data_IF_142278541100
#
_entry.id   IF_142278541100
#
_cell.length_a   1.000
_cell.length_b   1.000
_cell.length_c   1.000
_cell.angle_alpha   90.00
_cell.angle_beta   90.00
_cell.angle_gamma   90.00
#
_symmetry.space_group_name_H-M   'P 1'
#
loop_
_entity.id
_entity.type
_entity.pdbx_description
1 polymer ?
#
# COMPACT_ATOMS: atom_id res chain seq x y z
N UNK A 1 8.63 -6.09 -4.35
CA UNK A 1 8.83 -5.93 -3.19
C UNK A 1 10.24 -4.92 -2.45
N UNK A 2 11.48 -5.54 -2.86
CA UNK A 2 12.84 -4.82 -2.89
C UNK A 2 11.89 -3.18 -2.81
N UNK A 3 12.32 -3.00 -3.73
CA UNK A 3 11.62 -1.16 -4.28
C UNK A 3 10.30 -0.06 -3.25
N UNK A 4 9.84 -1.26 -2.91
CA UNK A 4 8.40 -1.07 -1.97
C UNK A 4 9.02 -1.02 -0.62
N UNK A 5 10.07 -1.91 -0.08
CA UNK A 5 10.79 -1.39 1.04
C UNK A 5 11.84 -0.06 1.15
N UNK A 6 12.59 0.47 -0.15
CA UNK A 6 13.13 1.33 -0.87
C UNK A 6 12.14 2.75 -0.32
N UNK A 7 11.36 2.53 -1.07
CA UNK A 7 10.03 3.72 -1.00
C UNK A 7 10.14 4.26 0.36
N UNK A 8 9.37 2.93 1.02
CA UNK A 8 9.05 3.33 2.66
C UNK A 8 10.77 3.93 3.37
N UNK A 9 11.87 3.32 3.47
CA UNK A 9 12.80 4.24 3.93
C UNK A 9 13.49 5.65 3.34
N UNK A 10 13.05 5.42 1.94
CA UNK A 10 13.15 7.10 1.18
C UNK A 10 12.18 7.83 1.77
N UNK A 11 10.90 7.54 2.24
CA UNK A 11 9.90 8.19 2.71
C UNK A 11 9.69 8.62 4.20
N UNK A 12 10.48 7.32 4.82
CA UNK A 12 10.42 7.77 6.42
C UNK A 12 11.93 8.65 6.79
N UNK A 13 13.02 7.91 6.29
CA UNK A 13 14.34 8.65 6.63
C UNK A 13 14.13 8.83 8.51
N UNK A 14 14.25 7.59 8.81
CA UNK A 14 14.34 7.45 10.39
C UNK A 14 13.49 8.29 11.05
N UNK A 15 12.22 8.81 10.57
CA UNK A 15 11.05 9.89 11.47
C UNK A 15 11.29 11.06 10.89
N UNK A 16 12.37 11.49 10.52
CA UNK A 16 12.71 13.17 9.74
C UNK A 16 11.92 13.10 9.08
N UNK A 17 11.46 12.49 7.76
CA UNK A 17 10.89 13.27 6.62
C UNK A 17 9.07 12.65 6.99
N UNK A 18 8.99 11.59 7.22
CA UNK A 18 7.36 11.05 7.67
C UNK A 18 6.53 12.46 8.32
N UNK A 19 7.43 12.85 9.29
CA UNK A 19 6.90 13.75 10.20
C UNK A 19 6.82 15.28 9.98
N UNK A 20 7.93 15.39 8.49
CA UNK A 20 7.42 16.73 8.30
C UNK A 20 6.34 17.44 7.04
N UNK A 21 5.83 18.13 7.52
CA UNK A 21 4.91 19.10 6.87
C UNK A 21 4.58 19.50 5.70
N UNK A 22 6.10 19.24 5.31
CA UNK A 22 6.74 20.88 3.77
C UNK A 22 7.25 19.78 3.39
N UNK A 23 6.60 19.46 2.15
CA UNK A 23 7.09 18.98 0.72
C UNK A 23 8.08 19.35 0.06
N UNK A 24 8.45 20.91 -0.01
CA UNK A 24 9.30 22.10 -0.22
C UNK A 24 10.61 21.84 0.55
N UNK A 25 10.22 21.90 2.17
CA UNK A 25 11.77 21.41 3.30
C UNK A 25 12.36 20.15 2.70
N UNK A 26 11.16 19.09 2.37
CA UNK A 26 12.00 17.76 2.38
C UNK A 26 12.98 17.45 0.77
N UNK A 27 12.60 18.44 -0.35
CA UNK A 27 13.48 18.73 -1.55
C UNK A 27 14.06 19.24 -1.53
N UNK A 28 14.06 20.31 -0.32
CA UNK A 28 15.31 21.34 -0.29
C UNK A 28 16.70 20.55 0.19
N UNK A 29 16.05 19.61 1.45
CA UNK A 29 16.82 19.02 1.95
C UNK A 29 17.70 17.70 1.16
N UNK A 30 16.68 17.16 0.39
CA UNK A 30 16.90 16.04 -0.91
C UNK A 30 18.68 16.53 -1.69
N UNK A 31 17.93 17.86 -1.99
CA UNK A 31 18.93 18.95 -2.92
C UNK A 31 20.15 19.06 -1.96
N UNK A 32 19.97 19.29 -0.73
CA UNK A 32 21.35 19.65 0.05
C UNK A 32 21.90 18.61 0.22
N UNK A 33 21.29 17.17 0.43
CA UNK A 33 22.42 16.38 0.22
C UNK A 33 22.67 15.29 -1.21
N UNK A 34 22.47 15.92 -1.99
CA UNK A 34 23.40 15.62 -3.77
C UNK A 34 22.28 15.58 -4.19
N UNK A 35 21.21 15.33 -4.25
CA UNK A 35 19.70 14.87 -4.72
C UNK A 35 20.07 13.13 -4.62
N UNK A 36 18.43 12.80 -5.04
CA UNK A 36 18.57 11.13 -5.27
C UNK A 36 19.31 10.18 -5.24
N UNK A 37 20.47 10.31 -6.39
CA UNK A 37 21.69 9.67 -6.81
C UNK A 37 22.73 9.33 -5.52
N UNK A 38 22.63 10.33 -4.78
CA UNK A 38 23.49 10.20 -3.44
C UNK A 38 23.09 9.86 -2.12
N UNK A 39 21.94 9.47 -1.97
CA UNK A 39 21.49 8.58 -1.06
C UNK A 39 22.04 7.01 -1.04
N UNK A 40 22.11 6.85 0.08
CA UNK A 40 22.56 5.31 0.41
C UNK A 40 21.70 4.98 1.60
N UNK A 41 20.57 4.00 1.14
CA UNK A 41 19.58 3.71 1.94
C UNK A 41 19.99 2.46 2.47
N UNK A 42 20.74 2.89 4.00
CA UNK A 42 21.24 1.59 4.55
C UNK A 42 20.60 2.14 6.17
N UNK A 43 21.11 1.64 7.29
CA UNK A 43 21.26 1.42 8.51
C UNK A 43 22.59 2.60 8.96
N UNK A 44 22.29 3.51 10.05
CA UNK A 44 21.02 3.46 10.77
C UNK A 44 20.04 4.71 10.09
N UNK A 45 20.78 5.51 9.32
CA UNK A 45 20.07 6.41 8.82
C UNK A 45 18.71 6.11 8.26
N UNK A 46 18.29 5.03 7.40
CA UNK A 46 17.34 4.70 6.56
C UNK A 46 16.88 3.47 6.97
N UNK A 47 16.35 3.61 8.14
CA UNK A 47 15.43 2.14 8.55
C UNK A 47 14.15 2.03 7.41
N UNK A 48 13.90 0.55 7.76
CA UNK A 48 12.14 0.51 7.19
C UNK A 48 11.16 1.43 8.16
N UNK A 49 10.10 1.38 7.89
CA UNK A 49 8.94 1.86 8.87
C UNK A 49 8.31 0.73 9.59
N UNK A 50 7.01 0.67 9.42
CA UNK A 50 6.11 -0.45 9.95
C UNK A 50 5.50 -1.03 8.58
N UNK A 51 5.71 0.12 7.59
CA UNK A 51 5.48 -0.37 6.45
C UNK A 51 5.63 -1.44 5.62
N UNK A 52 7.11 -1.58 5.69
CA UNK A 52 7.78 -3.22 5.40
C UNK A 52 7.70 -4.25 6.29
N UNK A 53 7.86 -3.80 7.34
CA UNK A 53 7.29 -4.49 8.45
C UNK A 53 6.26 -6.05 8.95
N UNK A 54 5.30 -4.58 8.30
CA UNK A 54 3.57 -5.23 8.13
C UNK A 54 3.87 -6.07 6.53
N UNK A 55 4.29 -5.66 5.57
CA UNK A 55 4.34 -6.08 4.49
C UNK A 55 4.55 -7.41 4.41
N UNK A 56 6.18 -7.05 4.43
CA UNK A 56 6.67 -8.73 4.76
C UNK A 56 5.99 -10.18 5.86
N UNK A 57 5.48 -9.24 6.98
CA UNK A 57 4.60 -9.91 7.34
C UNK A 57 3.45 -10.68 6.60
N UNK A 58 2.58 -9.75 5.67
CA UNK A 58 1.78 -10.54 4.57
C UNK A 58 2.33 -11.39 3.57
N UNK A 59 3.78 -10.95 3.04
CA UNK A 59 4.42 -12.27 2.16
C UNK A 59 4.73 -13.29 2.97
N UNK A 60 5.46 -13.49 3.97
CA UNK A 60 5.63 -14.38 4.93
C UNK A 60 4.57 -14.93 5.03
N UNK A 61 3.29 -14.65 5.13
CA UNK A 61 2.17 -15.73 5.54
C UNK A 61 1.74 -16.27 4.17
N UNK A 62 2.02 -15.48 2.96
CA UNK A 62 1.30 -15.76 1.63
C UNK A 62 2.48 -17.22 0.97
N UNK A 63 3.72 -16.70 1.47
CA UNK A 63 5.18 -17.63 0.74
C UNK A 63 4.90 -18.83 1.23
N UNK A 64 3.84 -19.28 2.89
CA UNK A 64 3.70 -21.03 3.42
C UNK A 64 3.03 -21.52 2.08
N UNK A 65 2.24 -20.48 1.15
CA UNK A 65 1.39 -21.44 0.26
C UNK A 65 -0.31 -21.84 0.87
N UNK A 66 -0.36 -21.77 2.16
CA UNK A 66 -1.70 -21.74 2.84
C UNK A 66 -2.73 -21.06 2.15
N UNK A 67 -3.92 -21.56 2.06
CA UNK A 67 -5.10 -21.05 1.47
C UNK A 67 -6.58 -21.27 2.93
N UNK A 68 -7.63 -19.71 2.37
CA UNK A 68 -8.68 -20.08 2.96
C UNK A 68 -8.29 -19.66 4.68
N UNK A 69 -9.19 -20.15 5.61
CA UNK A 69 -8.70 -20.33 7.14
C UNK A 69 -7.58 -20.46 7.46
N UNK A 70 -6.54 -21.17 7.19
CA UNK A 70 -5.27 -21.68 7.37
C UNK A 70 -4.31 -20.60 6.81
N UNK A 71 -4.82 -20.06 5.66
CA UNK A 71 -3.89 -18.41 5.65
C UNK A 71 -4.16 -17.34 6.47
N UNK A 72 -5.41 -17.24 7.03
CA UNK A 72 -6.12 -16.39 7.57
C UNK A 72 -5.32 -16.25 9.29
N UNK A 73 -5.22 -17.99 9.66
CA UNK A 73 -4.41 -17.52 10.93
C UNK A 73 -3.21 -17.72 10.65
N UNK A 74 -2.74 -17.56 9.56
CA UNK A 74 -0.83 -17.64 9.82
C UNK A 74 -0.92 -15.94 9.30
N UNK A 75 -1.86 -15.10 8.77
CA UNK A 75 -1.66 -13.63 8.30
C UNK A 75 -1.73 -13.01 9.43
N UNK A 76 -2.64 -13.50 10.89
CA UNK A 76 -2.61 -13.02 11.90
C UNK A 76 -1.21 -13.46 12.97
N UNK A 77 -1.18 -14.46 12.55
CA UNK A 77 0.59 -15.30 13.53
C UNK A 77 1.39 -14.06 13.09
N UNK A 78 1.53 -14.19 11.64
CA UNK A 78 2.47 -13.09 11.48
C UNK A 78 2.81 -11.85 11.50
N UNK A 79 1.29 -11.23 11.60
CA UNK A 79 1.21 -9.87 12.03
C UNK A 79 1.27 -9.09 13.59
N UNK A 80 1.19 -10.41 14.71
CA UNK A 80 1.38 -10.38 15.94
C UNK A 80 2.94 -10.43 16.16
N UNK A 81 3.81 -11.23 15.29
CA UNK A 81 4.98 -11.44 15.67
C UNK A 81 5.67 -10.53 15.19
N UNK A 82 5.09 -9.83 14.02
CA UNK A 82 5.94 -8.36 13.54
C UNK A 82 5.77 -7.05 14.14
N UNK A 83 5.00 -7.36 15.22
CA UNK A 83 5.06 -6.17 15.98
C UNK A 83 6.25 -6.34 17.23
N UNK A 84 6.80 -7.19 17.40
CA UNK A 84 8.00 -7.11 18.13
C UNK A 84 9.17 -6.13 17.25
N UNK A 85 8.55 -6.10 16.09
CA UNK A 85 10.26 -5.63 15.34
C UNK A 85 9.77 -3.82 15.17
N UNK A 86 8.76 -3.40 16.37
CA UNK A 86 8.38 -1.93 15.82
C UNK A 86 9.31 -0.64 16.39
N UNK A 87 10.34 -0.68 17.32
CA UNK A 87 10.97 -0.01 18.31
C UNK A 87 11.69 0.75 16.98
N UNK A 88 11.67 1.76 17.25
CA UNK A 88 11.65 3.22 16.20
C UNK A 88 11.07 3.00 15.24
N UNK A 89 9.92 2.34 14.92
CA UNK A 89 9.35 2.25 13.36
C UNK A 89 7.95 2.71 13.20
N UNK A 90 7.32 3.65 14.54
CA UNK A 90 6.29 4.15 14.71
C UNK A 90 4.99 3.61 13.75
N UNK A 91 4.83 2.30 14.06
CA UNK A 91 3.20 1.87 13.81
C UNK A 91 2.24 2.52 14.38
N UNK A 92 1.40 2.48 13.60
CA UNK A 92 0.33 3.49 13.61
C UNK A 92 -1.41 2.78 14.31
N UNK A 93 -1.90 3.48 15.88
CA UNK A 93 -2.47 3.60 16.58
C UNK A 93 -3.46 2.68 16.10
N UNK A 94 -3.94 2.17 14.86
CA UNK A 94 -5.08 1.05 14.57
C UNK A 94 -4.51 -0.36 14.25
N UNK A 95 -3.18 -0.23 13.33
CA UNK A 95 -2.35 -1.79 13.57
C UNK A 95 -1.83 -2.27 14.93
N UNK A 96 -1.77 -1.06 15.82
CA UNK A 96 -1.32 -1.75 17.34
C UNK A 96 -2.29 -2.21 17.97
N UNK A 97 -3.75 -1.05 18.02
CA UNK A 97 -5.34 -1.95 18.73
C UNK A 97 -5.60 -3.08 17.90
N UNK A 98 -5.47 -3.15 16.54
CA UNK A 98 -5.80 -4.43 15.92
C UNK A 98 -5.07 -5.56 16.07
N UNK A 99 -3.47 -5.49 16.16
CA UNK A 99 -3.02 -6.70 16.45
C UNK A 99 -2.98 -6.65 17.65
N UNK A 100 -3.08 -6.24 18.61
CA UNK A 100 -3.20 -6.78 19.95
C UNK A 100 -4.62 -7.55 20.58
N UNK A 101 -6.03 -7.14 19.41
CA UNK A 101 -7.11 -8.17 19.67
C UNK A 101 -7.09 -9.54 18.76
N UNK A 102 -5.60 -9.56 18.22
CA UNK A 102 -5.77 -10.85 17.26
C UNK A 102 -5.44 -12.30 18.41
N UNK A 103 -5.70 -13.33 17.99
CA UNK A 103 -5.70 -14.62 19.01
C UNK A 103 -5.73 -15.67 17.63
N UNK A 104 -3.90 -15.54 17.32
CA UNK A 104 -3.63 -16.80 16.24
C UNK A 104 -4.00 -18.39 16.96
N UNK A 105 -4.24 -19.43 16.30
CA UNK A 105 -4.81 -20.12 16.62
C UNK A 105 -6.62 -20.56 17.51
N UNK A 106 -7.03 -19.50 17.57
CA UNK A 106 -8.36 -19.85 18.16
C UNK A 106 -9.15 -19.60 16.63
N UNK A 107 -10.80 -20.33 16.40
CA UNK A 107 -11.73 -20.46 15.31
C UNK A 107 -11.95 -18.84 15.38
N UNK A 108 -11.67 -18.17 14.57
CA UNK A 108 -11.90 -17.01 14.46
C UNK A 108 -11.43 -16.11 15.20
N UNK A 109 -10.25 -15.96 15.66
CA UNK A 109 -9.58 -15.52 16.13
C UNK A 109 -8.82 -14.28 15.27
N UNK A 110 -8.85 -14.14 14.10
CA UNK A 110 -7.99 -13.41 13.27
C UNK A 110 -9.33 -12.43 13.20
N UNK A 111 -10.75 -12.36 13.50
CA UNK A 111 -11.81 -11.28 13.13
C UNK A 111 -11.39 -10.36 14.38
N UNK A 112 -11.49 -8.80 14.45
CA UNK A 112 -11.60 -8.04 15.39
C UNK A 112 -13.07 -7.12 15.21
N UNK A 113 -13.45 -6.71 16.29
CA UNK A 113 -15.17 -5.77 16.07
C UNK A 113 -15.08 -4.72 14.36
N UNK A 114 -16.11 -4.11 14.41
CA UNK A 114 -15.93 -2.87 13.57
C UNK A 114 -16.06 -1.93 14.54
N UNK A 115 -14.94 -0.89 13.63
CA UNK A 115 -14.53 0.42 14.78
C UNK A 115 -14.24 1.55 13.79
N UNK A 116 -15.17 2.44 13.95
CA UNK A 116 -15.74 3.56 13.23
C UNK A 116 -14.47 4.62 12.64
N UNK A 117 -13.49 4.42 13.91
CA UNK A 117 -11.94 5.05 13.83
C UNK A 117 -10.90 4.39 12.83
N UNK A 118 -11.25 3.06 12.65
CA UNK A 118 -10.48 2.07 11.94
C UNK A 118 -10.20 2.17 10.28
N UNK A 119 -9.56 3.42 9.99
CA UNK A 119 -9.88 4.50 8.50
C UNK A 119 -8.75 3.95 8.06
N UNK A 120 -7.39 4.02 8.78
CA UNK A 120 -5.88 3.91 8.49
C UNK A 120 -5.59 3.83 7.00
N UNK A 121 -4.59 4.01 6.84
CA UNK A 121 -3.73 3.41 5.62
C UNK A 121 -3.00 1.72 6.08
N UNK A 122 -2.91 1.52 7.21
CA UNK A 122 -2.45 0.48 8.38
C UNK A 122 -2.67 -0.71 6.96
N UNK A 123 -3.26 -1.32 6.62
CA UNK A 123 -4.18 -2.14 5.88
C UNK A 123 -3.63 -1.89 4.59
N UNK A 124 -3.57 -0.68 3.68
CA UNK A 124 -3.52 -0.19 2.21
C UNK A 124 -1.96 -0.95 2.58
N UNK A 125 -1.10 0.11 3.17
CA UNK A 125 0.09 -0.23 2.99
C UNK A 125 1.11 -1.94 3.53
N UNK A 126 0.59 -2.65 3.06
CA UNK A 126 0.71 -4.09 3.52
C UNK A 126 0.45 -5.19 2.63
N UNK A 127 -0.43 -4.46 1.78
CA UNK A 127 -0.99 -5.49 0.78
C UNK A 127 -1.00 -5.96 -0.65
N UNK A 128 -0.09 -4.98 -0.91
CA UNK A 128 0.47 -5.12 -2.15
C UNK A 128 1.12 -6.94 -3.13
N UNK A 129 1.51 -7.95 -1.59
CA UNK A 129 2.27 -8.62 -2.30
C UNK A 129 1.07 -9.74 -1.92
N UNK A 130 -0.68 -9.14 -2.01
CA UNK A 130 -1.58 -10.30 -2.40
C UNK A 130 -1.60 -10.07 -4.08
N UNK A 131 -1.92 -9.16 -4.30
CA UNK A 131 -1.25 -9.11 -6.04
C UNK A 131 -0.46 -9.97 -6.86
N UNK A 132 0.88 -9.67 -6.39
CA UNK A 132 1.79 -10.13 -6.53
C UNK A 132 1.57 -12.01 -6.27
N UNK A 133 0.78 -12.71 -5.45
CA UNK A 133 0.47 -14.16 -4.80
C UNK A 133 -0.74 -14.66 -5.83
N UNK A 134 -1.81 -13.40 -6.19
CA UNK A 134 -2.92 -13.68 -6.99
C UNK A 134 -3.14 -12.95 -8.38
N UNK A 135 -2.27 -12.68 -8.99
CA UNK A 135 -2.17 -12.00 -10.19
C UNK A 135 -3.00 -11.75 -11.21
N UNK A 136 -3.22 -13.41 -11.36
CA UNK A 136 -4.52 -13.76 -12.46
C UNK A 136 -5.68 -13.53 -12.45
N UNK A 137 -6.67 -12.89 -14.01
CA UNK A 137 -8.14 -12.43 -13.90
C UNK A 137 -8.91 -13.19 -12.98
N UNK A 138 -8.72 -14.79 -13.22
CA UNK A 138 -9.52 -15.57 -12.51
C UNK A 138 -9.16 -16.11 -11.27
N UNK A 139 -8.05 -15.25 -10.40
CA UNK A 139 -7.93 -15.04 -9.15
C UNK A 139 -8.33 -13.47 -8.38
N UNK A 140 -9.24 -13.13 -9.41
CA UNK A 140 -10.03 -12.14 -8.80
C UNK A 140 -10.86 -12.16 -7.18
N UNK A 141 -11.67 -13.04 -7.16
CA UNK A 141 -12.36 -13.46 -5.79
C UNK A 141 -11.87 -13.84 -4.76
N UNK A 142 -10.28 -14.76 -4.78
CA UNK A 142 -9.38 -14.95 -3.78
C UNK A 142 -8.33 -13.21 -3.36
N UNK A 143 -8.38 -12.48 -4.28
CA UNK A 143 -7.97 -11.19 -3.89
C UNK A 143 -8.47 -10.48 -3.64
N UNK A 144 -9.95 -10.04 -4.12
CA UNK A 144 -10.99 -9.67 -2.86
C UNK A 144 -11.32 -10.54 -1.74
N UNK A 145 -11.15 -11.08 -1.76
CA UNK A 145 -11.16 -11.88 -0.40
C UNK A 145 -9.83 -11.72 0.43
N UNK A 146 -8.87 -12.62 0.20
CA UNK A 146 -7.56 -12.33 1.00
C UNK A 146 -7.08 -10.73 1.32
N UNK A 147 -7.19 -9.58 0.44
CA UNK A 147 -7.40 -8.34 0.70
C UNK A 147 -8.04 -7.74 2.05
N UNK A 148 -9.51 -7.93 1.75
CA UNK A 148 -10.30 -7.66 2.73
C UNK A 148 -9.69 -8.14 3.90
N UNK A 149 -10.01 -9.53 3.81
CA UNK A 149 -9.63 -10.30 5.18
C UNK A 149 -8.42 -9.75 6.20
N UNK A 150 -7.68 -9.81 5.41
CA UNK A 150 -6.11 -9.28 6.01
C UNK A 150 -6.29 -7.55 6.33
N UNK A 151 -6.99 -6.61 5.61
CA UNK A 151 -7.03 -5.81 5.86
C UNK A 151 -8.09 -5.45 7.16
N UNK A 152 -8.92 -5.88 7.36
CA UNK A 152 -9.72 -5.92 8.34
C UNK A 152 -9.35 -7.04 9.59
N UNK A 153 -8.62 -7.96 9.70
CA UNK A 153 -7.25 -7.87 11.00
C UNK A 153 -7.53 -6.76 11.96
N UNK A 154 -7.12 -5.32 11.36
CA UNK A 154 -6.60 -4.39 12.27
C UNK A 154 -7.55 -2.93 11.57
N UNK A 155 -7.91 -2.71 10.36
CA UNK A 155 -8.27 -1.92 10.17
C UNK A 155 -10.01 -2.34 9.74
N UNK A 156 -11.04 -2.72 10.40
CA UNK A 156 -12.40 -3.04 10.50
C UNK A 156 -13.39 -1.97 9.90
N UNK A 157 -12.82 -1.03 8.88
CA UNK A 157 -13.77 -0.23 8.51
C UNK A 157 -13.23 -0.35 6.90
N UNK A 158 -14.34 -0.06 5.79
CA UNK A 158 -14.53 0.19 4.51
C UNK A 158 -13.66 0.90 4.03
N UNK A 159 -13.43 2.41 4.66
CA UNK A 159 -11.90 3.35 4.11
C UNK A 159 -11.09 2.62 4.17
N UNK A 160 -10.60 1.68 5.73
CA UNK A 160 -9.21 1.00 5.90
C UNK A 160 -9.35 0.23 4.65
N UNK A 161 -9.90 -1.17 5.31
CA UNK A 161 -9.74 -2.52 4.14
C UNK A 161 -9.99 -2.12 2.70
N UNK A 162 -10.76 -1.51 2.48
CA UNK A 162 -10.81 -1.19 1.11
C UNK A 162 -9.60 -0.53 0.31
N UNK A 163 -8.63 0.07 1.39
CA UNK A 163 -7.32 0.67 0.71
C UNK A 163 -6.57 -0.83 0.97
N UNK A 164 -6.56 -1.79 1.31
CA UNK A 164 -6.07 -3.34 1.22
C UNK A 164 -6.20 -3.89 0.06
N UNK A 165 -7.61 -3.78 -0.48
CA UNK A 165 -8.06 -3.98 -1.88
C UNK A 165 -7.55 -2.90 -2.92
N UNK A 166 -7.24 -2.12 -2.73
CA UNK A 166 -6.56 -1.23 -3.76
C UNK A 166 -5.29 -1.53 -4.04
N UNK A 167 -4.58 -1.46 -3.40
CA UNK A 167 -3.21 -2.00 -3.17
C UNK A 167 -2.61 -3.10 -3.68
N UNK A 168 -3.50 -4.26 -3.01
CA UNK A 168 -3.03 -5.65 -3.96
C UNK A 168 -3.92 -5.63 -5.57
N UNK A 169 -5.07 -4.75 -5.24
CA UNK A 169 -5.42 -4.72 -6.82
C UNK A 169 -4.96 -4.41 -7.62
N UNK A 170 -3.94 -2.79 -7.60
CA UNK A 170 -3.07 -2.50 -8.53
C UNK A 170 -1.55 -2.91 -8.68
N UNK A 171 -1.48 -3.83 -7.62
CA UNK A 171 -0.29 -4.55 -7.62
C UNK A 171 -0.48 -6.19 -8.90
N UNK A 172 -1.97 -6.43 -8.63
CA UNK A 172 -2.27 -7.35 -9.82
C UNK A 172 -2.23 -6.87 -11.63
N UNK A 173 -2.47 -5.09 -11.71
CA UNK A 173 -3.11 -4.82 -12.46
C UNK A 173 -1.44 -4.45 -12.93
N UNK A 174 -0.43 -4.40 -12.10
CA UNK A 174 0.66 -3.75 -12.76
C UNK A 174 1.29 -5.11 -13.42
N UNK A 175 1.71 -6.41 -12.78
CA UNK A 175 2.06 -7.56 -13.39
C UNK A 175 1.32 -7.89 -14.04
N UNK A 176 0.20 -7.30 -14.68
CA UNK A 176 -0.59 -7.85 -15.85
C UNK A 176 -0.01 -6.73 -17.09
N UNK A 177 0.48 -6.05 -16.71
CA UNK A 177 0.82 -5.03 -17.79
C UNK A 177 -0.22 -3.94 -18.34
N UNK A 178 -1.43 -3.94 -17.13
CA UNK A 178 -2.15 -2.97 -17.52
C UNK A 178 -2.10 -1.70 -17.56
N UNK A 179 -2.82 -0.50 -18.63
CA UNK A 179 -2.79 0.43 -19.04
C UNK A 179 -2.97 1.32 -17.53
N UNK A 180 -1.88 2.50 -17.07
CA UNK A 180 -2.06 2.99 -15.87
C UNK A 180 -3.89 3.66 -15.47
N UNK A 181 -4.62 4.21 -17.00
CA UNK A 181 -5.39 4.95 -16.71
C UNK A 181 -6.52 3.96 -16.87
N UNK A 182 -6.64 2.32 -16.45
CA UNK A 182 -7.60 1.27 -16.51
C UNK A 182 -7.61 1.22 -14.75
N UNK A 183 -6.63 1.40 -13.98
CA UNK A 183 -6.73 1.12 -12.92
C UNK A 183 -7.95 1.49 -12.06
N UNK A 184 -7.86 2.62 -11.62
CA UNK A 184 -9.24 3.23 -10.82
C UNK A 184 -10.35 2.74 -11.06
N UNK A 185 -11.02 3.04 -12.58
CA UNK A 185 -12.12 2.41 -12.82
C UNK A 185 -12.37 1.33 -12.43
N UNK A 186 -11.47 -0.01 -12.69
CA UNK A 186 -11.12 -1.22 -12.84
C UNK A 186 -11.50 -1.17 -10.93
N UNK A 187 -10.83 -0.36 -10.06
CA UNK A 187 -11.05 -0.26 -8.48
C UNK A 187 -12.65 -0.33 -8.75
N UNK A 188 -13.39 0.89 -8.75
CA UNK A 188 -14.68 1.29 -8.58
C UNK A 188 -15.59 -0.49 -9.36
N UNK A 189 -15.23 -0.95 -10.71
CA UNK A 189 -15.73 -2.24 -10.71
C UNK A 189 -15.63 -3.02 -10.22
N UNK A 190 -14.42 -3.03 -8.93
CA UNK A 190 -14.61 -4.50 -8.21
C UNK A 190 -15.39 -4.27 -7.31
N UNK A 191 -15.60 -3.25 -6.39
CA UNK A 191 -16.14 -2.85 -5.26
C UNK A 191 -17.97 -2.82 -4.93
N UNK A 192 -18.30 -3.46 -6.46
CA UNK A 192 -19.97 -4.36 -6.00
C UNK A 192 -19.85 -5.54 -5.28
N UNK A 193 -18.17 -6.33 -5.96
CA UNK A 193 -18.01 -7.54 -5.60
C UNK A 193 -17.71 -7.91 -4.18
N UNK A 194 -16.91 -6.96 -3.92
CA UNK A 194 -16.13 -6.56 -2.56
C UNK A 194 -17.32 -6.36 -1.43
N UNK A 195 -18.38 -5.83 -1.92
CA UNK A 195 -19.49 -5.79 -1.44
C UNK A 195 -20.47 -6.71 -0.91
N UNK A 196 -20.33 -7.52 -2.15
CA UNK A 196 -20.94 -8.66 -2.02
C UNK A 196 -20.92 -9.94 -0.79
N UNK A 197 -19.03 -9.83 -1.32
CA UNK A 197 -18.26 -10.63 -0.40
C UNK A 197 -18.70 -10.10 1.26
N UNK A 198 -19.02 -8.99 1.56
CA UNK A 198 -19.02 -8.44 2.81
C UNK A 198 -20.26 -8.78 3.07
N UNK A 199 -21.07 -8.97 2.66
CA UNK A 199 -22.73 -8.99 3.01
C UNK A 199 -22.88 -10.78 2.90
N UNK A 200 -22.17 -11.65 2.05
CA UNK A 200 -22.49 -12.83 2.09
C UNK A 200 -21.23 -13.48 3.36
N UNK A 201 -20.41 -12.83 3.63
CA UNK A 201 -19.22 -12.77 5.33
C UNK A 201 -20.39 -12.92 6.16
N UNK A 202 -21.00 -12.11 6.03
CA UNK A 202 -22.65 -12.20 7.29
C UNK A 202 -21.73 -11.34 9.07
N UNK A 203 -20.31 -11.01 8.76
CA UNK A 203 -19.82 -10.25 10.02
C UNK A 203 -19.95 -8.60 10.33
N UNK A 204 -20.79 -8.62 10.90
CA UNK A 204 -21.14 -6.85 11.15
C UNK A 204 -21.23 -6.07 10.16
N UNK A 205 -22.15 -6.63 8.83
CA UNK A 205 -22.67 -5.68 7.72
C UNK A 205 -23.31 -4.89 7.79
N UNK A 206 -24.28 -4.41 8.87
CA UNK A 206 -25.37 -3.38 8.54
C UNK A 206 -23.93 -1.64 9.41
N UNK A 207 -22.87 -2.24 9.99
CA UNK A 207 -21.69 -1.07 9.80
C UNK A 207 -20.58 -1.03 9.24
N UNK A 208 -20.69 -1.87 8.66
CA UNK A 208 -19.68 -2.04 6.85
C UNK A 208 -20.59 -1.28 6.09
N UNK A 209 -21.68 -2.11 5.85
CA UNK A 209 -22.58 -1.00 4.76
C UNK A 209 -23.00 0.30 4.88
N UNK A 210 -23.13 0.82 5.91
CA UNK A 210 -23.26 2.16 6.18
C UNK A 210 -22.41 2.97 6.02
N UNK A 211 -21.24 2.71 6.26
CA UNK A 211 -19.77 3.42 6.12
C UNK A 211 -18.55 3.45 4.84
N UNK A 212 -19.57 2.34 3.61
CA UNK A 212 -18.97 1.98 2.57
C UNK A 212 -18.90 3.24 1.60
N UNK A 213 -19.71 3.78 1.64
CA UNK A 213 -20.18 5.10 0.55
C UNK A 213 -18.69 6.30 0.30
N UNK A 214 -18.57 6.27 1.81
CA UNK A 214 -17.25 7.35 1.61
C UNK A 214 -15.60 6.81 0.35
N UNK A 215 -15.31 5.59 0.73
CA UNK A 215 -14.25 5.12 0.03
C UNK A 215 -14.21 5.40 -1.32
N UNK A 216 -15.99 4.92 -1.88
CA UNK A 216 -16.12 4.91 -3.35
C UNK A 216 -16.22 6.24 -4.02
N UNK A 217 -17.18 7.43 -3.43
CA UNK A 217 -17.41 8.60 -3.70
C UNK A 217 -16.09 9.41 -3.48
N UNK A 218 -15.42 9.34 -2.88
CA UNK A 218 -13.46 9.71 -2.66
C UNK A 218 -12.93 9.18 -3.97
N UNK A 219 -12.86 8.28 -4.56
CA UNK A 219 -11.96 7.80 -5.73
C UNK A 219 -12.59 7.74 -7.05
N UNK A 220 -14.51 8.11 -6.95
CA UNK A 220 -15.07 8.70 -7.69
C UNK A 220 -14.69 9.87 -8.03
N UNK A 221 -14.76 11.00 -6.85
CA UNK A 221 -14.85 11.97 -7.03
C UNK A 221 -12.52 12.57 -7.62
N UNK A 222 -12.03 11.77 -6.90
CA UNK A 222 -10.66 11.76 -7.52
C UNK A 222 -10.42 11.53 -9.02
N UNK A 223 -10.71 10.43 -9.56
CA UNK A 223 -11.27 10.02 -11.53
C UNK A 223 -11.33 11.01 -11.36
N UNK A 224 -12.73 11.81 -11.63
CA UNK A 224 -13.27 12.87 -12.15
C UNK A 224 -12.02 14.46 -12.28
N UNK A 225 -11.49 14.57 -11.15
CA UNK A 225 -10.37 15.30 -10.74
C UNK A 225 -9.13 14.93 -12.21
N UNK A 226 -9.02 13.89 -12.17
CA UNK A 226 -8.02 13.07 -13.23
C UNK A 226 -8.25 12.91 -14.58
N UNK A 227 -9.69 13.44 -15.11
CA UNK A 227 -10.65 13.22 -15.93
C UNK A 227 -10.82 11.89 -16.31
N UNK A 228 -10.19 10.53 -15.18
CA UNK A 228 -9.64 9.41 -16.06
C UNK A 228 -11.49 8.06 -15.43
N UNK A 229 -12.52 8.92 -15.29
CA UNK A 229 -13.88 8.15 -14.94
C UNK A 229 -14.01 7.10 -16.00
N UNK A 230 -13.46 7.28 -17.06
CA UNK A 230 -14.22 6.40 -18.41
C UNK A 230 -12.84 5.67 -18.76
N UNK A 231 -11.74 5.75 -18.22
CA UNK A 231 -10.30 5.22 -18.05
C UNK A 231 -9.67 5.38 -19.15
N UNK A 232 -9.85 6.80 -19.98
CA UNK A 232 -9.26 6.97 -20.85
C UNK A 232 -8.38 8.58 -20.70
N UNK A 233 -7.37 8.29 -21.35
CA UNK A 233 -6.77 9.30 -21.37
C UNK A 233 -6.61 10.41 -22.25
N UNK A 234 -5.95 11.25 -21.74
CA UNK A 234 -4.39 11.81 -20.88
C UNK A 234 -4.98 12.04 -19.43
N UNK A 235 -4.55 12.01 -18.60
CA UNK A 235 -4.68 11.99 -17.32
C UNK A 235 -4.91 13.77 -16.95
N UNK A 236 -5.21 14.22 -16.50
CA UNK A 236 -5.21 15.68 -16.40
C UNK A 236 -4.44 16.05 -14.90
N UNK A 237 -3.10 16.73 -15.30
CA UNK A 237 -2.84 17.21 -14.06
C UNK A 237 -3.04 18.82 -13.92
N UNK A 238 -2.94 19.48 -12.76
CA UNK A 238 -3.16 20.90 -12.71
C UNK A 238 -1.81 21.56 -13.16
N UNK A 239 -1.88 23.10 -14.20
CA UNK A 239 -0.88 23.08 -14.93
C UNK A 239 0.20 23.70 -13.40
N UNK A 240 0.12 24.31 -12.43
CA UNK A 240 1.26 24.23 -11.33
C UNK A 240 1.09 22.86 -10.48
N UNK A 241 2.13 21.80 -10.32
CA UNK A 241 2.26 20.64 -9.73
C UNK A 241 3.61 20.50 -8.99
N UNK A 242 4.18 21.45 -8.47
CA UNK A 242 5.21 21.18 -7.46
C UNK A 242 5.06 20.84 -6.58
N UNK A 243 6.08 20.57 -5.34
CA UNK A 243 5.79 20.09 -4.09
C UNK A 243 5.10 20.40 -3.38
N UNK A 244 5.15 22.18 -3.20
CA UNK A 244 3.89 22.90 -2.49
C UNK A 244 2.84 22.85 -3.08
N UNK A 245 2.58 23.10 -4.35
CA UNK A 245 1.22 22.71 -5.08
C UNK A 245 0.76 20.96 -4.44
N UNK A 246 1.80 20.08 -4.79
CA UNK A 246 1.07 18.81 -4.43
C UNK A 246 1.06 18.55 -2.78
N UNK A 247 1.44 19.46 -1.91
CA UNK A 247 0.86 18.77 -0.72
C UNK A 247 -0.28 19.93 -0.43
N UNK A 248 -0.64 20.66 -0.93
CA UNK A 248 -2.13 21.08 -0.63
C UNK A 248 -3.44 20.68 -1.45
N UNK A 249 -2.75 19.89 -2.65
CA UNK A 249 -3.76 19.58 -3.37
C UNK A 249 -3.72 17.74 -2.31
N UNK A 250 -2.85 17.48 -1.99
CA UNK A 250 -2.80 15.95 -1.42
C UNK A 250 -3.28 16.46 0.24
N UNK A 251 -3.70 17.53 0.52
CA UNK A 251 -4.63 17.53 1.70
C UNK A 251 -6.10 17.14 1.15
N UNK A 252 -6.21 17.55 0.15
CA UNK A 252 -7.97 17.53 -0.37
C UNK A 252 -8.31 16.10 -0.65
N UNK A 253 -7.25 15.61 -1.03
CA UNK A 253 -7.47 14.16 -0.96
C UNK A 253 -7.66 13.14 0.48
N UNK A 254 -6.97 14.07 1.30
CA UNK A 254 -6.79 13.87 2.84
C UNK A 254 -8.79 13.35 3.92
N UNK A 255 -9.18 12.28 4.61
CA UNK A 255 -9.79 12.52 5.25
C UNK A 255 -9.88 13.64 6.24
N UNK A 256 -8.60 14.05 7.06
CA UNK A 256 -8.51 14.51 7.64
C UNK A 256 -7.47 15.71 8.41
N UNK A 257 -6.91 15.91 7.41
CA UNK A 257 -5.85 17.17 7.33
C UNK A 257 -4.25 15.80 7.08
N UNK A 258 -3.75 14.92 7.07
CA UNK A 258 -2.94 14.12 6.84
C UNK A 258 -2.66 13.38 5.71
N UNK A 259 -2.38 14.03 4.68
CA UNK A 259 -2.82 13.13 3.52
C UNK A 259 -2.03 11.90 3.16
N UNK A 260 -2.38 10.69 2.61
CA UNK A 260 -1.88 9.67 2.98
C UNK A 260 -2.13 8.65 3.81
N UNK A 261 -2.71 9.14 5.06
CA UNK A 261 -2.77 8.60 6.42
C UNK A 261 -3.97 7.25 6.54
N UNK A 262 -4.89 7.16 5.25
CA UNK A 262 -5.92 6.87 5.43
C UNK A 262 -6.04 6.01 4.23
N UNK A 263 -6.93 4.76 4.29
CA UNK A 263 -6.76 3.76 3.12
C UNK A 263 -7.34 3.76 1.78
N UNK A 264 -8.33 5.48 1.47
CA UNK A 264 -8.43 5.56 0.59
C UNK A 264 -7.44 6.18 -0.24
N UNK A 265 -7.03 7.00 0.39
CA UNK A 265 -5.97 8.02 -0.03
C UNK A 265 -4.49 7.67 0.07
N UNK A 266 -3.88 6.99 0.80
CA UNK A 266 -2.32 6.06 0.86
C UNK A 266 -1.98 5.39 -0.66
N UNK A 267 -2.97 4.35 -1.33
CA UNK A 267 -3.01 4.17 -2.62
C UNK A 267 -3.63 5.55 -3.97
N UNK A 268 -4.52 5.93 -3.31
CA UNK A 268 -4.52 7.62 -4.17
C UNK A 268 -3.23 7.80 -4.73
N UNK A 269 -2.56 8.87 -3.24
CA UNK A 269 -1.27 9.57 -3.69
C UNK A 269 -0.49 8.75 -4.47
N UNK A 270 -0.24 7.21 -4.06
CA UNK A 270 0.68 6.21 -4.87
C UNK A 270 0.09 6.34 -6.37
N UNK A 271 -0.78 6.14 -6.78
CA UNK A 271 -1.55 5.93 -8.22
C UNK A 271 -1.65 7.31 -8.57
N UNK A 272 -1.62 8.23 -8.26
CA UNK A 272 -1.13 9.88 -8.79
C UNK A 272 0.26 10.11 -9.39
N UNK A 273 1.11 9.60 -8.23
CA UNK A 273 2.31 9.31 -8.55
C UNK A 273 2.93 8.67 -9.58
N UNK A 274 2.36 7.46 -10.03
CA UNK A 274 2.11 6.42 -10.92
C UNK A 274 1.98 6.74 -12.40
N UNK A 275 0.81 7.28 -11.89
CA UNK A 275 0.02 8.64 -13.35
C UNK A 275 1.24 9.44 -13.56
N UNK A 276 1.98 10.25 -12.91
CA UNK A 276 2.70 11.64 -12.88
C UNK A 276 4.25 11.02 -13.32
N UNK A 277 5.29 9.89 -12.92
CA UNK A 277 5.88 10.10 -12.65
C UNK A 277 6.62 9.18 -14.08
N UNK A 278 6.00 8.83 -15.03
CA UNK A 278 6.34 7.66 -15.93
C UNK A 278 7.61 6.67 -15.73
N UNK A 279 8.38 6.59 -16.47
CA UNK A 279 9.92 6.25 -16.12
C UNK A 279 10.52 6.56 -15.18
N UNK A 280 10.30 7.46 -14.69
CA UNK A 280 11.60 8.14 -13.67
C UNK A 280 11.10 7.61 -12.27
N UNK A 281 11.85 7.10 -12.04
CA UNK A 281 12.43 6.65 -10.47
C UNK A 281 12.24 7.85 -9.58
N UNK A 282 13.09 9.36 -9.69
CA UNK A 282 12.97 10.77 -9.24
C UNK A 282 12.12 10.79 -9.56
N UNK A 283 10.79 10.98 -10.34
CA UNK A 283 9.88 11.68 -10.33
C UNK A 283 8.45 11.22 -9.89
N UNK A 284 9.02 9.77 -9.30
CA UNK A 284 8.29 8.96 -8.67
C UNK A 284 8.38 9.28 -7.27
N UNK A 285 9.54 9.03 -6.56
CA UNK A 285 10.05 9.18 -5.40
C UNK A 285 9.69 10.81 -5.09
N UNK A 286 9.72 12.19 -6.11
CA UNK A 286 9.51 13.39 -5.60
C UNK A 286 7.83 13.40 -5.68
N UNK A 287 6.58 12.71 -6.23
CA UNK A 287 5.74 12.45 -5.92
C UNK A 287 5.20 12.46 -4.62
N UNK A 288 5.26 10.56 -4.23
CA UNK A 288 4.70 9.97 -3.21
C UNK A 288 5.79 9.76 -2.27
N UNK A 289 7.08 9.75 -2.23
CA UNK A 289 8.17 9.62 -0.95
C UNK A 289 8.48 11.20 -0.31
N UNK A 290 8.40 12.45 -1.33
CA UNK A 290 8.77 13.29 -1.03
C UNK A 290 7.64 14.51 -1.23
N UNK A 291 7.01 14.44 0.31
CA UNK A 291 5.55 15.29 0.09
C UNK A 291 5.19 15.58 2.06
N UNK A 292 4.60 16.60 1.90
CA UNK A 292 4.00 16.71 3.53
C UNK A 292 2.84 16.41 4.80
N UNK A 293 3.14 14.64 3.64
CA UNK A 293 2.03 13.90 4.14
C UNK A 293 2.44 12.48 5.20
N UNK A 294 1.99 11.68 5.16
CA UNK A 294 2.41 10.40 5.35
C UNK A 294 2.95 9.70 4.06
N UNK A 295 4.32 9.78 3.89
CA UNK A 295 4.92 9.43 2.59
C UNK A 295 5.59 8.06 2.41
N UNK A 296 5.82 7.45 3.55
CA UNK A 296 6.85 6.30 3.78
C UNK A 296 5.20 5.49 3.42
N UNK A 297 4.00 5.70 3.63
CA UNK A 297 2.79 4.77 3.33
C UNK A 297 2.58 4.82 2.13
N UNK A 298 2.94 6.32 1.16
CA UNK A 298 2.22 6.40 0.06
C UNK A 298 3.39 5.72 -1.25
N UNK A 299 4.42 6.46 -0.61
CA UNK A 299 5.80 5.27 -0.90
C UNK A 299 5.88 3.77 -1.33
N UNK A 300 5.78 3.29 -0.13
CA UNK A 300 6.14 1.90 -0.61
C UNK A 300 4.73 1.25 -1.05
N UNK A 301 3.62 1.91 -1.38
CA UNK A 301 2.59 1.49 -2.26
C UNK A 301 2.94 1.56 -3.59
N UNK A 302 3.22 2.89 -3.76
CA UNK A 302 3.98 3.03 -5.31
C UNK A 302 5.05 2.72 -5.60
N UNK A 303 6.32 2.42 -5.36
CA UNK A 303 7.31 1.89 -5.83
C UNK A 303 6.90 0.44 -5.55
N UNK A 304 6.01 0.00 -5.18
CA UNK A 304 5.61 -1.84 -5.45
C UNK A 304 5.08 -1.51 -6.51
N UNK A 305 4.41 -1.00 -6.81
CA UNK A 305 3.81 -0.64 -8.56
C UNK A 305 4.53 -0.71 -9.43
N UNK A 306 5.56 0.35 -9.45
CA UNK A 306 6.24 1.22 -9.83
C UNK A 306 7.52 -0.08 -10.75
N UNK A 307 7.97 -0.67 -9.46
CA UNK A 307 8.89 -1.73 -9.63
C UNK A 307 8.63 -2.90 -10.79
N UNK A 308 7.15 -3.24 -10.73
CA UNK A 308 6.63 -4.22 -11.30
C UNK A 308 6.92 -3.71 -12.82
N UNK A 309 6.80 -2.64 -13.30
CA UNK A 309 6.59 -1.99 -14.79
C UNK A 309 8.08 -1.71 -14.96
N UNK A 310 8.91 -1.34 -14.32
CA UNK A 310 10.11 -1.27 -14.78
C UNK A 310 11.46 -1.64 -14.21
N UNK A 311 11.26 -2.88 -13.34
CA UNK A 311 12.45 -3.08 -12.74
C UNK A 311 13.53 -2.39 -11.61
N UNK A 312 14.33 -2.63 -12.07
CA UNK A 312 15.67 -2.39 -10.91
C UNK A 312 16.70 -1.53 -11.89
N UNK A 313 17.04 -1.52 -13.30
CA UNK A 313 17.91 -1.31 -13.75
C UNK A 313 18.69 0.33 -13.75
N UNK A 314 17.68 1.18 -14.00
CA UNK A 314 17.46 2.34 -13.96
C UNK A 314 17.58 3.46 -12.21
N UNK A 315 17.88 2.38 -11.17
CA UNK A 315 17.85 2.84 -10.20
C UNK A 315 18.93 3.19 -9.69
N UNK A 316 19.47 4.57 -8.46
CA UNK A 316 20.41 4.50 -8.27
C UNK A 316 21.16 3.05 -6.98
N UNK A 317 21.81 2.38 -7.26
CA UNK A 317 22.51 0.89 -6.45
C UNK A 317 22.08 1.30 -4.82
N UNK A 318 22.59 2.80 -4.91
CA UNK A 318 22.26 3.22 -3.25
C UNK A 318 20.79 3.22 -2.49
N UNK A 319 20.02 3.53 -3.44
CA UNK A 319 18.80 3.36 -3.09
C UNK A 319 18.12 2.25 -2.26
N UNK A 320 18.45 0.41 -2.77
CA UNK A 320 18.34 -0.66 -2.84
C UNK A 320 19.23 -1.63 -2.44
N UNK A 321 20.50 -1.57 -2.40
CA UNK A 321 21.35 -2.60 -2.35
C UNK A 321 21.64 -3.04 -0.61
N UNK A 322 22.07 -1.94 0.21
CA UNK A 322 22.44 -2.53 1.48
C UNK A 322 20.89 -1.72 2.33
N UNK A 323 19.34 -1.91 1.55
CA UNK A 323 18.71 -1.69 2.57
C UNK A 323 18.27 -3.21 3.24
N UNK A 324 17.77 -2.47 4.65
CA UNK A 324 17.14 -3.29 6.16
C UNK A 324 16.03 -4.96 4.99
N UNK A 325 16.21 -5.47 5.91
CA UNK A 325 15.84 -7.08 5.29
C UNK A 325 15.43 -7.23 3.84
N UNK A 326 16.64 -6.84 2.76
CA UNK A 326 16.89 -6.64 1.45
C UNK A 326 16.56 -7.99 1.12
N UNK A 327 17.05 -9.52 1.76
CA UNK A 327 17.46 -10.83 1.36
C UNK A 327 16.31 -11.65 2.33
N UNK A 328 15.22 -11.02 2.86
CA UNK A 328 14.02 -11.50 3.14
C UNK A 328 12.78 -10.99 2.21
N UNK A 329 12.84 -9.66 1.70
CA UNK A 329 12.67 -9.17 0.94
C UNK A 329 12.20 -9.91 -0.56
N UNK A 330 13.27 -10.41 -1.04
CA UNK A 330 13.65 -11.07 -1.88
C UNK A 330 13.57 -12.68 -1.81
N UNK A 331 13.79 -13.18 -0.95
CA UNK A 331 13.25 -14.67 -0.39
C UNK A 331 11.82 -14.32 -0.73
N UNK A 332 10.69 -13.80 -0.01
CA UNK A 332 9.43 -13.89 -0.13
C UNK A 332 9.04 -13.75 -1.55
N UNK A 333 9.36 -12.61 -2.29
CA UNK A 333 8.99 -12.54 -3.38
C UNK A 333 9.20 -13.47 -4.73
N UNK A 334 10.14 -14.49 -4.19
CA UNK A 334 10.84 -15.43 -4.98
C UNK A 334 9.79 -16.47 -5.01
N UNK A 335 9.25 -16.64 -3.64
CA UNK A 335 8.21 -17.84 -3.30
C UNK A 335 7.15 -17.53 -3.67
N UNK A 336 6.77 -16.12 -3.22
CA UNK A 336 5.49 -15.54 -4.37
C UNK A 336 5.32 -15.77 -5.45
N UNK A 337 6.71 -15.78 -6.51
CA UNK A 337 6.38 -15.91 -7.96
C UNK A 337 5.90 -17.31 -7.88
N UNK A 338 6.99 -18.13 -7.41
CA UNK A 338 7.08 -19.46 -7.83
C UNK A 338 5.10 -19.99 -7.04
N UNK A 339 4.75 -19.53 -6.18
CA UNK A 339 3.76 -20.20 -6.07
C UNK A 339 2.09 -19.36 -7.32
N UNK A 340 2.44 -18.46 -7.53
CA UNK A 340 1.58 -17.44 -8.74
C UNK A 340 1.65 -18.13 -10.09
N UNK A 341 2.79 -18.73 -10.39
CA UNK A 341 3.48 -18.79 -11.61
C UNK A 341 4.09 -20.09 -12.22
N UNK A 342 4.66 -20.87 -11.06
CA UNK A 342 4.91 -22.41 -11.42
C UNK A 342 3.86 -23.65 -11.21
N UNK A 343 3.56 -23.25 -10.19
CA UNK A 343 1.96 -24.55 -9.11
C UNK A 343 1.18 -24.11 -10.07
N UNK A 344 0.83 -23.24 -11.47
CA UNK A 344 -0.44 -23.65 -12.30
C UNK A 344 0.18 -24.56 -13.12
N UNK A 345 1.26 -24.87 -13.50
CA UNK A 345 1.64 -25.38 -15.07
C UNK A 345 1.61 -27.23 -14.54
N UNK A 346 0.64 -27.53 -14.06
CA UNK A 346 0.19 -28.99 -13.65
C UNK A 346 -1.21 -29.57 -13.75
#
# INVERSE_FOLDING_TARGET
>A
MVLSGAGDALGYRNQRWEYCTSGPQIHQELQEMGGLGKIHVALPDWPVSDDTVLHLATAEALATGKTGESLFQELARCYVEAMKDMEGRKPGPTSILGTSQLRPGKPGGYHIPFNSNATGCGAAMRSMCIGLRYPHPSDLNTLIQVSIESGRMTHHHPTGYLGSLASALFTAYAVQGRPLELWGPGLLKTLPLALEYIQAAGIETEANVAAWSYFQEKWEWYLSERGLTDGRGPVRFPPAYGPAERDVIYKTFSLDGWAGRSGHDAPMIAYDALLGAGSSWEQLCGRSMFHGGDSDSTGVIAACCWGLTYGLQDIPSGNHMELEYRDRMVSSANSLFRLAWERRSV
#
